data_IF_528604465929
#
_entry.id   IF_528604465929
#
_cell.length_a   1.000
_cell.length_b   1.000
_cell.length_c   1.000
_cell.angle_alpha   90.00
_cell.angle_beta   90.00
_cell.angle_gamma   90.00
#
_symmetry.space_group_name_H-M   'P 1'
#
loop_
_entity.id
_entity.type
_entity.pdbx_description
1 polymer ?
#
# COMPACT_ATOMS: atom_id res chain seq x y z
N UNK A 1 -64.38 -42.13 46.57
CA UNK A 1 -65.71 -41.02 45.69
C UNK A 1 -64.90 -40.00 45.88
N UNK A 2 -65.24 -39.47 46.95
CA UNK A 2 -64.57 -37.77 46.80
C UNK A 2 -63.30 -37.55 46.34
N UNK A 3 -62.51 -38.17 46.93
CA UNK A 3 -60.70 -37.44 46.79
C UNK A 3 -60.22 -37.84 46.09
N UNK A 4 -61.14 -39.12 45.06
CA UNK A 4 -60.71 -39.38 43.10
C UNK A 4 -60.93 -38.00 42.29
N UNK A 5 -62.32 -37.89 42.95
CA UNK A 5 -62.76 -36.40 42.33
C UNK A 5 -61.82 -35.59 42.12
N UNK A 6 -61.34 -35.01 43.29
CA UNK A 6 -60.56 -33.64 43.83
C UNK A 6 -59.33 -33.61 43.03
N UNK A 7 -58.79 -35.36 42.85
CA UNK A 7 -57.39 -35.84 42.83
C UNK A 7 -57.52 -35.13 40.87
N UNK A 8 -58.87 -35.83 40.28
CA UNK A 8 -58.77 -35.66 38.79
C UNK A 8 -59.34 -34.45 38.30
N UNK A 9 -59.60 -33.44 39.39
CA UNK A 9 -59.77 -32.29 39.14
C UNK A 9 -58.46 -31.57 38.99
N UNK A 10 -57.83 -31.84 39.94
CA UNK A 10 -56.32 -30.83 40.57
C UNK A 10 -55.20 -31.61 39.53
N UNK A 11 -55.46 -32.41 38.93
CA UNK A 11 -54.20 -33.06 37.63
C UNK A 11 -55.15 -31.90 36.37
N UNK A 12 -56.22 -31.95 36.00
CA UNK A 12 -56.59 -31.21 34.60
C UNK A 12 -56.19 -30.05 34.92
N UNK A 13 -55.94 -29.51 35.80
CA UNK A 13 -55.73 -27.44 36.39
C UNK A 13 -54.55 -27.92 36.21
N UNK A 14 -53.74 -28.64 36.69
CA UNK A 14 -51.66 -28.84 36.42
C UNK A 14 -51.81 -29.13 35.36
N UNK A 15 -52.72 -30.11 34.35
CA UNK A 15 -52.91 -29.69 33.22
C UNK A 15 -52.70 -28.60 31.97
N UNK A 16 -53.96 -27.78 32.37
CA UNK A 16 -53.57 -26.74 31.83
C UNK A 16 -53.13 -26.05 32.39
N UNK A 17 -52.21 -25.71 33.52
CA UNK A 17 -51.27 -24.72 33.63
C UNK A 17 -49.95 -25.20 33.02
N UNK A 18 -49.61 -26.18 32.47
CA UNK A 18 -48.31 -26.41 31.52
C UNK A 18 -48.61 -26.63 30.47
N UNK A 19 -49.99 -26.79 29.92
CA UNK A 19 -50.21 -25.92 28.47
C UNK A 19 -50.19 -24.37 28.33
N UNK A 20 -50.54 -23.87 28.97
CA UNK A 20 -50.38 -22.25 29.07
C UNK A 20 -49.07 -21.64 29.19
N UNK A 21 -48.51 -22.06 30.28
CA UNK A 21 -46.66 -22.53 30.39
C UNK A 21 -45.89 -22.46 29.06
N UNK A 22 -46.21 -23.97 28.39
CA UNK A 22 -45.77 -24.33 27.08
C UNK A 22 -46.24 -23.09 26.09
N UNK A 23 -47.34 -22.53 26.01
CA UNK A 23 -47.60 -21.67 24.88
C UNK A 23 -46.80 -20.04 25.40
N UNK A 24 -46.56 -19.70 26.77
CA UNK A 24 -45.82 -18.65 26.88
C UNK A 24 -44.65 -18.82 26.55
N UNK A 25 -43.61 -19.75 26.63
CA UNK A 25 -42.40 -20.17 26.38
C UNK A 25 -42.28 -19.91 24.48
N UNK A 26 -43.45 -20.62 23.79
CA UNK A 26 -43.05 -20.21 22.37
C UNK A 26 -43.46 -19.08 22.29
N UNK A 27 -44.40 -18.09 22.37
CA UNK A 27 -44.06 -16.51 22.76
C UNK A 27 -43.21 -16.00 23.02
N UNK A 28 -42.09 -16.42 23.71
CA UNK A 28 -40.99 -15.65 24.09
C UNK A 28 -39.93 -16.28 23.07
N UNK A 29 -40.06 -17.36 22.38
CA UNK A 29 -39.30 -17.89 21.51
C UNK A 29 -39.18 -16.86 20.18
N UNK A 30 -40.17 -16.85 19.98
CA UNK A 30 -41.09 -16.00 18.79
C UNK A 30 -40.52 -14.81 19.12
N UNK A 31 -40.58 -13.65 19.71
CA UNK A 31 -40.30 -12.65 20.09
C UNK A 31 -38.51 -12.67 19.73
N UNK A 32 -37.95 -13.81 20.97
CA UNK A 32 -36.40 -13.59 20.67
C UNK A 32 -35.88 -13.69 19.71
N UNK A 33 -36.56 -14.64 18.02
CA UNK A 33 -36.17 -14.99 16.92
C UNK A 33 -36.58 -13.88 16.31
N UNK A 34 -37.59 -13.02 16.68
CA UNK A 34 -38.48 -11.67 15.83
C UNK A 34 -37.02 -10.11 15.70
N UNK A 35 -36.88 -10.62 17.23
CA UNK A 35 -35.69 -9.46 17.85
C UNK A 35 -33.99 -9.79 17.16
N UNK A 36 -33.69 -10.97 16.94
CA UNK A 36 -32.40 -11.85 16.05
C UNK A 36 -32.76 -11.13 14.91
N UNK A 37 -34.08 -11.39 14.21
CA UNK A 37 -34.21 -11.11 12.66
C UNK A 37 -33.88 -9.42 12.24
N UNK A 38 -34.38 -8.15 13.41
CA UNK A 38 -34.60 -7.38 13.22
C UNK A 38 -32.87 -6.64 13.64
N UNK A 39 -31.94 -7.35 14.21
CA UNK A 39 -30.85 -7.08 14.49
C UNK A 39 -29.79 -7.26 13.22
N UNK A 40 -29.98 -8.96 12.81
CA UNK A 40 -29.74 -8.17 11.60
C UNK A 40 -29.77 -7.69 10.35
N UNK A 41 -30.94 -7.34 10.47
CA UNK A 41 -32.08 -6.38 9.38
C UNK A 41 -30.70 -4.98 9.31
N UNK A 42 -30.57 -4.59 10.93
CA UNK A 42 -30.16 -3.10 10.79
C UNK A 42 -28.65 -3.42 10.30
N UNK A 43 -27.74 -4.63 10.61
CA UNK A 43 -26.38 -4.55 10.57
C UNK A 43 -26.62 -4.87 9.22
N UNK A 44 -27.52 -5.56 8.55
CA UNK A 44 -27.57 -5.85 6.68
C UNK A 44 -27.93 -4.05 6.38
N UNK A 45 -28.19 -3.04 6.94
CA UNK A 45 -28.62 -1.80 6.88
C UNK A 45 -27.61 -0.71 6.82
N UNK A 46 -26.45 -0.90 7.78
CA UNK A 46 -25.57 0.05 8.50
C UNK A 46 -24.21 -0.74 7.50
N UNK A 47 -24.10 -1.80 6.97
CA UNK A 47 -23.01 -2.00 6.30
C UNK A 47 -23.41 -1.50 4.56
N UNK A 48 -24.90 -1.57 4.32
CA UNK A 48 -24.95 -0.69 2.73
C UNK A 48 -24.50 0.83 3.31
N UNK A 49 -24.71 1.61 4.00
CA UNK A 49 -24.65 2.74 4.52
C UNK A 49 -23.12 3.17 4.47
N UNK A 50 -22.43 1.92 4.85
CA UNK A 50 -20.75 2.19 5.03
C UNK A 50 -20.25 1.86 3.21
N UNK A 51 -21.10 1.14 2.98
CA UNK A 51 -20.62 0.67 1.64
C UNK A 51 -20.90 2.18 0.35
N UNK A 52 -22.16 2.68 0.71
CA UNK A 52 -22.66 4.07 -0.19
C UNK A 52 -21.14 5.22 0.15
N UNK A 53 -21.26 5.29 1.71
CA UNK A 53 -20.00 6.45 2.31
C UNK A 53 -18.80 6.12 1.46
N UNK A 54 -18.47 4.78 1.45
CA UNK A 54 -17.05 4.45 0.61
C UNK A 54 -17.07 5.37 -0.54
N UNK A 55 -18.63 4.93 -1.53
CA UNK A 55 -18.36 5.26 -3.06
C UNK A 55 -18.30 6.63 -3.26
N UNK A 56 -19.08 7.08 -2.29
CA UNK A 56 -18.99 8.58 -1.92
C UNK A 56 -17.59 8.99 -2.19
N UNK A 57 -17.14 8.56 -1.07
CA UNK A 57 -15.46 8.87 -1.00
C UNK A 57 -14.44 8.62 -1.94
N UNK A 58 -15.05 7.92 -3.23
CA UNK A 58 -14.15 7.86 -4.29
C UNK A 58 -14.37 8.75 -5.49
N UNK A 59 -15.91 9.25 -5.13
CA UNK A 59 -15.80 10.83 -5.99
C UNK A 59 -14.45 12.09 -5.62
N UNK A 60 -14.10 11.91 -4.43
CA UNK A 60 -12.67 12.76 -4.22
C UNK A 60 -11.74 12.00 -4.36
N UNK A 61 -10.50 12.00 -5.15
CA UNK A 61 -9.60 11.81 -5.12
C UNK A 61 -8.25 12.73 -4.49
N UNK A 62 -7.95 12.34 -3.39
CA UNK A 62 -7.03 13.15 -2.20
C UNK A 62 -5.34 12.73 -2.63
N UNK A 63 -4.68 13.18 -2.58
CA UNK A 63 -3.20 12.73 -2.77
C UNK A 63 -2.70 12.18 -1.47
N UNK A 64 -1.98 11.29 -1.81
CA UNK A 64 -1.54 10.19 -0.74
C UNK A 64 -0.54 10.53 0.33
N UNK A 65 0.36 11.35 -0.43
CA UNK A 65 1.31 11.95 0.28
C UNK A 65 1.79 13.57 -0.39
N UNK A 66 3.15 14.26 0.37
CA UNK A 66 3.18 15.25 -0.33
C UNK A 66 4.33 15.37 -0.82
N UNK A 67 4.33 16.03 -2.11
CA UNK A 67 5.07 16.10 -3.23
C UNK A 67 4.97 17.07 -4.36
N UNK A 68 5.22 17.13 -5.27
CA UNK A 68 5.22 17.83 -6.70
C UNK A 68 4.41 16.70 -7.59
N UNK A 69 3.14 17.65 -8.38
CA UNK A 69 2.40 16.78 -9.06
C UNK A 69 3.36 16.81 -10.69
N UNK A 70 2.73 15.69 -10.94
CA UNK A 70 4.07 15.93 -12.75
C UNK A 70 2.84 16.03 -13.48
N UNK A 71 2.61 15.29 -14.70
CA UNK A 71 1.77 15.82 -15.88
C UNK A 71 0.34 15.28 -15.63
N UNK A 72 -0.39 15.95 -15.47
CA UNK A 72 -1.83 15.16 -16.06
C UNK A 72 -2.16 14.53 -16.81
N UNK A 73 -3.06 13.46 -16.96
CA UNK A 73 -3.21 12.44 -17.74
C UNK A 73 -4.39 12.56 -19.09
N UNK A 74 -5.68 13.38 -17.71
CA UNK A 74 -6.68 12.80 -18.19
C UNK A 74 -7.23 14.55 -17.96
N UNK A 75 -8.76 14.94 -18.80
CA UNK A 75 -9.00 15.65 -19.25
C UNK A 75 -10.55 15.95 -18.81
N UNK A 76 -11.20 17.19 -18.20
CA UNK A 76 -12.28 17.42 -17.55
C UNK A 76 -13.51 16.88 -19.17
N UNK A 77 -14.29 16.12 -18.63
CA UNK A 77 -15.46 14.73 -19.02
C UNK A 77 -14.90 13.47 -19.64
N UNK A 78 -13.92 13.56 -19.39
CA UNK A 78 -13.34 11.97 -19.94
C UNK A 78 -13.83 10.47 -19.18
N UNK A 79 -14.31 9.92 -19.22
CA UNK A 79 -14.20 8.50 -18.86
C UNK A 79 -13.10 8.54 -18.59
N UNK A 80 -13.15 7.72 -17.31
CA UNK A 80 -12.27 7.06 -16.38
C UNK A 80 -12.52 5.64 -15.43
N UNK A 81 -11.49 5.07 -15.94
CA UNK A 81 -11.99 3.29 -15.55
C UNK A 81 -10.92 3.21 -14.39
N UNK A 82 -11.23 2.36 -13.83
CA UNK A 82 -10.39 1.77 -12.43
C UNK A 82 -8.91 1.02 -12.53
N UNK A 83 -8.04 1.64 -12.32
CA UNK A 83 -6.61 1.62 -12.75
C UNK A 83 -5.79 2.74 -13.93
N UNK A 84 -6.80 3.81 -14.04
CA UNK A 84 -6.51 4.46 -15.08
C UNK A 84 -5.24 5.94 -14.26
N UNK A 85 -4.09 5.92 -14.52
CA UNK A 85 -3.29 6.81 -14.22
C UNK A 85 -4.05 8.29 -14.31
N UNK A 86 -4.22 8.95 -13.23
CA UNK A 86 -4.65 10.25 -13.54
C UNK A 86 -3.40 11.35 -13.55
N UNK A 87 -2.32 11.21 -12.53
CA UNK A 87 -1.12 11.80 -12.32
C UNK A 87 -0.21 11.19 -11.52
N UNK A 88 1.34 11.43 -11.86
CA UNK A 88 2.16 10.78 -10.57
C UNK A 88 2.43 12.06 -9.60
N UNK A 89 2.53 11.52 -8.34
CA UNK A 89 3.08 12.84 -7.32
C UNK A 89 4.84 11.91 -7.29
N UNK A 90 5.61 12.92 -7.29
CA UNK A 90 7.02 12.69 -6.86
C UNK A 90 7.26 13.05 -5.67
N UNK A 91 7.68 12.14 -4.64
CA UNK A 91 7.90 12.73 -3.26
C UNK A 91 8.72 14.17 -3.03
N UNK A 92 8.58 14.54 -2.21
CA UNK A 92 9.44 16.30 -2.26
C UNK A 92 11.02 15.23 -1.38
N UNK A 93 10.56 14.64 -0.39
CA UNK A 93 11.23 14.26 1.39
C UNK A 93 12.62 13.18 0.76
N UNK A 94 11.86 12.37 0.20
CA UNK A 94 13.16 11.24 0.11
C UNK A 94 14.28 11.17 -1.61
N UNK A 95 15.16 11.71 -1.83
CA UNK A 95 15.38 11.84 -2.80
C UNK A 95 17.22 11.17 -2.62
N UNK A 96 17.13 9.82 -3.84
CA UNK A 96 18.34 9.36 -3.50
C UNK A 96 19.04 9.43 -5.24
N UNK A 97 20.29 8.73 -5.13
CA UNK A 97 20.94 8.35 -6.73
C UNK A 97 21.52 7.39 -6.70
N UNK A 98 20.88 6.66 -7.94
CA UNK A 98 21.48 5.16 -8.19
C UNK A 98 22.53 5.76 -9.48
N UNK A 99 23.45 5.24 -8.90
CA UNK A 99 25.10 5.63 -9.55
C UNK A 99 25.57 4.25 -10.18
N UNK A 100 26.09 4.33 -11.40
CA UNK A 100 25.79 2.73 -12.09
C UNK A 100 27.13 2.85 -12.74
N UNK A 101 28.06 1.99 -11.19
CA UNK A 101 29.56 1.89 -11.52
C UNK A 101 29.51 0.59 -12.04
N UNK A 102 31.03 0.24 -13.05
CA UNK A 102 31.21 -0.25 -13.31
C UNK A 102 31.90 -1.86 -12.52
N UNK A 103 31.51 -3.29 -13.14
CA UNK A 103 31.76 -4.17 -11.76
C UNK A 103 33.00 -4.26 -11.69
N UNK A 104 34.40 -3.81 -12.87
CA UNK A 104 35.97 -3.79 -11.62
C UNK A 104 35.67 -2.30 -10.83
N UNK A 105 34.70 -1.53 -10.65
CA UNK A 105 35.06 -0.91 -9.70
C UNK A 105 34.40 -0.90 -8.71
N UNK A 106 33.55 -1.92 -8.05
CA UNK A 106 32.81 -2.27 -7.38
C UNK A 106 33.46 -3.00 -5.92
N UNK A 107 34.56 -3.58 -6.09
CA UNK A 107 35.71 -4.07 -5.25
C UNK A 107 35.98 -3.23 -4.11
N UNK A 108 36.30 -1.62 -4.31
CA UNK A 108 35.88 -0.97 -3.43
C UNK A 108 35.06 -0.18 -3.01
N UNK A 109 33.77 -0.40 -2.82
CA UNK A 109 32.48 0.07 -2.22
C UNK A 109 32.04 -0.78 -1.37
N UNK A 110 31.46 -0.16 -0.57
CA UNK A 110 30.93 -0.71 0.80
C UNK A 110 29.87 -0.22 1.07
N UNK A 111 28.73 -0.58 1.95
CA UNK A 111 27.68 -0.10 2.14
C UNK A 111 27.98 0.49 3.42
N UNK A 112 27.91 1.87 3.75
CA UNK A 112 28.35 3.27 4.90
C UNK A 112 29.22 3.99 4.18
N UNK A 113 29.41 3.77 3.16
CA UNK A 113 31.06 4.17 2.64
C UNK A 113 30.38 5.97 1.90
N UNK A 114 31.15 6.44 2.57
CA UNK A 114 30.75 8.28 2.32
C UNK A 114 31.34 8.59 1.03
N UNK A 115 30.45 9.30 -0.10
CA UNK A 115 30.77 9.55 -1.54
C UNK A 115 30.28 10.92 -1.48
N UNK A 116 31.35 11.83 -2.25
CA UNK A 116 30.90 13.00 -3.08
C UNK A 116 30.32 13.46 -4.23
N UNK A 117 29.40 13.80 -4.19
CA UNK A 117 27.95 13.95 -5.66
C UNK A 117 28.12 15.57 -5.77
N UNK A 118 28.38 15.57 -7.61
CA UNK A 118 28.16 16.40 -7.68
C UNK A 118 26.87 16.38 -9.05
N UNK A 119 26.44 17.93 -8.82
CA UNK A 119 24.53 17.14 -9.67
C UNK A 119 24.81 18.64 -10.64
N UNK A 120 24.61 18.55 -12.25
CA UNK A 120 25.24 19.30 -13.28
C UNK A 120 24.10 20.57 -13.54
N UNK A 121 22.80 20.26 -12.45
CA UNK A 121 21.97 21.27 -12.32
C UNK A 121 21.98 22.30 -11.45
N UNK A 122 22.98 22.07 -10.42
CA UNK A 122 23.81 22.90 -9.25
C UNK A 122 25.26 23.18 -9.34
N UNK A 123 25.35 24.35 -10.20
CA UNK A 123 26.94 24.30 -10.56
C UNK A 123 27.51 24.80 -8.93
N UNK A 124 29.25 23.99 -9.12
CA UNK A 124 30.05 24.99 -7.92
C UNK A 124 29.16 24.13 -6.74
N UNK A 125 28.55 23.09 -6.49
CA UNK A 125 27.63 22.64 -5.22
C UNK A 125 28.38 21.11 -5.03
N UNK A 126 29.13 20.85 -3.92
CA UNK A 126 29.30 19.41 -3.80
C UNK A 126 28.12 18.95 -2.40
N UNK A 127 27.97 17.83 -2.98
CA UNK A 127 26.76 17.50 -1.95
C UNK A 127 27.64 15.71 -1.23
N UNK A 128 27.35 15.86 0.18
CA UNK A 128 27.53 14.71 1.03
C UNK A 128 26.61 13.35 0.57
N UNK A 129 26.78 12.13 0.30
CA UNK A 129 25.31 10.85 0.41
C UNK A 129 26.41 10.03 0.90
N UNK A 130 25.54 9.20 1.53
CA UNK A 130 26.07 7.64 1.96
C UNK A 130 25.34 5.96 1.03
N UNK A 131 26.47 5.59 0.62
CA UNK A 131 25.90 4.33 -0.29
C UNK A 131 25.06 3.27 0.79
N UNK A 132 23.93 3.32 0.34
CA UNK A 132 22.87 2.36 1.31
C UNK A 132 22.71 1.14 0.98
N UNK A 133 22.52 0.83 -0.07
CA UNK A 133 23.03 -0.66 -1.13
C UNK A 133 23.61 -0.66 -2.02
N UNK A 134 24.42 -1.69 -2.41
CA UNK A 134 24.87 -2.35 -3.31
C UNK A 134 24.34 -3.51 -4.24
N UNK A 135 23.79 -3.22 -5.21
CA UNK A 135 22.54 -4.71 -5.90
C UNK A 135 23.41 -5.55 -5.91
N UNK A 136 22.81 -6.71 -5.95
CA UNK A 136 23.28 -8.10 -5.96
C UNK A 136 23.44 -8.50 -7.55
N UNK A 137 22.76 -7.82 -8.66
CA UNK A 137 22.79 -7.77 -9.83
C UNK A 137 22.77 -7.07 -10.75
N UNK A 138 23.69 -6.81 -11.62
CA UNK A 138 23.89 -6.17 -13.16
C UNK A 138 22.29 -5.59 -13.74
N UNK A 139 22.58 -4.38 -14.00
CA UNK A 139 21.79 -3.44 -14.82
C UNK A 139 20.98 -4.70 -15.99
N UNK A 140 21.90 -5.21 -16.72
CA UNK A 140 20.97 -6.09 -17.87
C UNK A 140 20.25 -7.03 -17.34
N UNK A 141 20.59 -7.66 -16.10
CA UNK A 141 20.00 -8.37 -15.61
C UNK A 141 18.48 -7.95 -15.26
N UNK A 142 18.18 -7.00 -14.68
CA UNK A 142 16.54 -6.25 -14.59
C UNK A 142 16.27 -5.43 -15.91
N UNK A 143 17.35 -5.53 -17.06
CA UNK A 143 16.15 -5.21 -18.19
C UNK A 143 14.88 -5.94 -18.79
N UNK A 144 14.15 -5.10 -18.73
CA UNK A 144 13.01 -5.85 -19.51
C UNK A 144 13.14 -6.72 -20.68
N UNK A 145 14.12 -6.36 -21.71
CA UNK A 145 14.46 -6.69 -22.59
C UNK A 145 16.11 -7.50 -22.70
N UNK A 146 16.25 -8.80 -22.10
CA UNK A 146 17.49 -9.55 -21.61
C UNK A 146 17.81 -9.83 -22.75
N UNK A 147 19.95 -8.93 -23.03
CA UNK A 147 20.55 -9.02 -23.96
C UNK A 147 21.07 -10.65 -24.05
N UNK A 148 20.52 -11.89 -24.71
CA UNK A 148 21.17 -12.67 -24.58
C UNK A 148 22.06 -12.95 -25.73
N UNK A 149 23.77 -13.00 -25.74
CA UNK A 149 24.53 -13.64 -26.38
C UNK A 149 24.50 -14.82 -26.92
N UNK A 150 23.44 -16.00 -27.38
CA UNK A 150 23.42 -16.95 -27.51
C UNK A 150 23.78 -17.38 -29.12
N UNK A 151 24.27 -16.16 -30.25
CA UNK A 151 24.57 -16.16 -31.25
C UNK A 151 26.16 -16.32 -31.38
N UNK A 152 26.74 -17.36 -30.50
CA UNK A 152 28.20 -17.74 -30.93
C UNK A 152 29.30 -17.10 -31.20
N UNK A 153 29.70 -15.63 -30.70
CA UNK A 153 30.14 -14.41 -30.62
C UNK A 153 30.75 -13.82 -29.38
N UNK A 154 31.56 -14.47 -28.53
CA UNK A 154 31.05 -13.42 -27.06
C UNK A 154 32.05 -12.58 -26.94
N UNK A 155 31.28 -11.75 -26.75
CA UNK A 155 31.72 -10.57 -26.69
C UNK A 155 31.84 -10.12 -25.09
N UNK A 156 33.08 -9.59 -24.53
CA UNK A 156 33.05 -9.35 -22.31
C UNK A 156 32.91 -7.82 -23.07
N UNK A 157 31.32 -7.66 -22.72
CA UNK A 157 30.82 -6.25 -22.09
C UNK A 157 30.89 -5.92 -21.06
N UNK A 158 31.43 -4.93 -20.20
CA UNK A 158 31.57 -4.45 -19.14
C UNK A 158 29.95 -4.09 -19.17
N UNK A 159 29.67 -5.00 -18.08
CA UNK A 159 28.37 -4.63 -16.75
C UNK A 159 28.57 -3.75 -15.45
N UNK A 160 27.63 -3.07 -15.37
CA UNK A 160 27.22 -1.89 -14.63
C UNK A 160 26.19 -2.38 -13.87
N UNK A 161 26.64 -2.17 -12.19
CA UNK A 161 25.96 -2.79 -11.23
C UNK A 161 25.46 -1.21 -10.17
N UNK A 162 24.35 -1.61 -10.42
CA UNK A 162 23.74 -0.07 -9.52
C UNK A 162 23.72 0.10 -8.40
N UNK A 163 24.08 1.23 -7.55
CA UNK A 163 24.82 1.51 -6.73
C UNK A 163 23.82 2.31 -5.69
N UNK A 164 22.68 2.14 -4.67
CA UNK A 164 22.08 3.49 -4.43
C UNK A 164 22.52 4.25 -2.99
N UNK A 165 22.60 5.68 -3.27
CA UNK A 165 23.16 6.61 -2.37
C UNK A 165 22.41 7.36 -2.33
N UNK A 166 22.03 7.19 -0.57
CA UNK A 166 21.46 8.39 -0.27
C UNK A 166 21.94 9.86 0.28
N UNK A 167 21.32 11.03 0.17
CA UNK A 167 21.84 12.18 0.58
C UNK A 167 21.85 12.48 2.15
N UNK A 168 23.17 12.86 2.54
CA UNK A 168 23.07 12.80 3.99
C UNK A 168 22.32 14.36 4.66
N UNK A 169 22.99 15.68 3.62
CA UNK A 169 22.04 16.92 4.22
C UNK A 169 21.66 17.46 3.31
N UNK A 170 20.62 17.43 2.92
CA UNK A 170 19.84 18.25 1.73
C UNK A 170 19.13 19.14 2.45
N UNK A 171 19.77 20.18 2.01
CA UNK A 171 18.48 21.71 2.36
C UNK A 171 17.16 21.63 2.01
N UNK A 172 16.16 23.07 2.33
CA UNK A 172 14.98 22.38 1.64
C UNK A 172 15.55 23.10 0.34
N UNK A 173 16.18 24.14 0.23
CA UNK A 173 16.49 24.74 -1.26
C UNK A 173 16.79 24.23 -2.46
N UNK A 174 17.78 23.24 -1.75
CA UNK A 174 18.22 22.43 -2.76
C UNK A 174 17.30 21.58 -3.22
N UNK A 175 16.54 20.25 -2.33
CA UNK A 175 15.68 19.62 -2.33
C UNK A 175 14.39 20.20 -3.30
N UNK A 176 14.16 21.23 -3.12
CA UNK A 176 13.16 21.99 -4.40
C UNK A 176 13.78 22.31 -5.91
N UNK A 177 15.22 22.34 -5.70
CA UNK A 177 15.89 22.26 -7.41
C UNK A 177 16.14 21.08 -7.77
N UNK A 178 16.25 19.75 -6.87
CA UNK A 178 17.04 18.43 -7.52
C UNK A 178 15.38 18.23 -8.09
N UNK A 179 15.26 17.38 -9.62
CA UNK A 179 14.19 16.95 -10.07
C UNK A 179 14.74 15.79 -10.09
N UNK A 180 13.98 14.12 -10.01
CA UNK A 180 13.90 13.21 -10.55
C UNK A 180 14.48 13.33 -11.86
N UNK A 181 15.40 12.57 -12.13
CA UNK A 181 16.09 11.80 -13.38
C UNK A 181 16.89 12.71 -13.99
N UNK A 182 17.65 13.63 -13.15
CA UNK A 182 18.84 14.80 -13.30
C UNK A 182 20.05 14.01 -13.45
N UNK A 183 21.00 14.07 -13.78
CA UNK A 183 22.44 13.52 -14.48
C UNK A 183 23.28 13.78 -12.38
N UNK A 184 24.19 12.99 -11.95
CA UNK A 184 24.77 13.21 -10.72
C UNK A 184 26.35 12.40 -11.36
N UNK A 185 27.52 12.74 -11.20
CA UNK A 185 28.49 12.79 -10.76
C UNK A 185 28.80 12.27 -9.52
N UNK A 186 29.21 11.53 -9.34
CA UNK A 186 29.76 10.73 -8.00
C UNK A 186 31.41 10.09 -7.56
N UNK A 187 31.86 10.50 -6.44
CA UNK A 187 33.21 9.87 -6.20
C UNK A 187 33.30 9.62 -5.22
N UNK A 188 33.74 8.84 -4.99
CA UNK A 188 34.01 7.87 -3.85
C UNK A 188 35.54 7.42 -3.72
N UNK A 189 35.80 8.18 -2.75
CA UNK A 189 37.42 7.74 -2.57
C UNK A 189 37.54 6.34 -2.03
N UNK A 190 39.01 6.18 -3.23
CA UNK A 190 39.20 4.98 -2.55
C UNK A 190 39.75 4.63 -1.12
N UNK A 191 39.69 3.68 -1.02
CA UNK A 191 40.44 3.26 0.68
C UNK A 191 41.34 2.98 0.36
#
# INVERSE_FOLDING_TARGET
EQLEVEYAATKKKLEGVKKQQAAAYKGVNEVTTRKQNVAASIERAEAAVEMAKLNLSYCVVVAPCDGKLGRRSIEEGQMVNAGTTITYIIPTNNKWVIANYKETQIENLYVGQKVRMTVDAISNKEFEGTVTAISGATGSKYSLVPTDNSAGNFVKIQQRVPVRIDFNNLSKEDNEHLAAGMMVVVKAERK
#
